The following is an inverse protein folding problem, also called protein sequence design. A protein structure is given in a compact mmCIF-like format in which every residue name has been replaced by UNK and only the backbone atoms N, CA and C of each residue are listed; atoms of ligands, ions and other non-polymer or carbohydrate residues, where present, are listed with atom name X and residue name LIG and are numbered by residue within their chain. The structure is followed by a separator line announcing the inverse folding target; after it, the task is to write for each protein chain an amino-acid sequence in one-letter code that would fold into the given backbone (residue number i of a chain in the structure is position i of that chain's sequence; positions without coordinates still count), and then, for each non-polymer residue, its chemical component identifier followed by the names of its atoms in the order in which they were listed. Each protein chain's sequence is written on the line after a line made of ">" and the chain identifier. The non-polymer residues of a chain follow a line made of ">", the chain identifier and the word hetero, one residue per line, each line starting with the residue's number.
data_IF_266304457663
#
_entry.id   IF_266304457663
#
_cell.length_a   1.000
_cell.length_b   1.000
_cell.length_c   1.000
_cell.angle_alpha   90.00
_cell.angle_beta   90.00
_cell.angle_gamma   90.00
#
_symmetry.space_group_name_H-M   'P 1'
#
loop_
_entity.id
_entity.type
_entity.pdbx_description
1 polymer ?
#
# COMPACT_ATOMS: atom_id res chain seq x y z
N UNK A 1 -23.99 -12.20 -16.79
CA UNK A 1 -24.01 -12.18 -14.95
C UNK A 1 -25.45 -11.58 -15.34
N UNK A 2 -26.21 -10.15 -15.70
CA UNK A 2 -26.72 -9.55 -15.67
C UNK A 2 -28.17 -10.63 -15.95
N UNK A 3 -28.25 -11.21 -17.36
CA UNK A 3 -29.11 -12.29 -17.74
C UNK A 3 -29.55 -13.47 -16.89
N UNK A 4 -28.87 -13.70 -15.61
CA UNK A 4 -28.67 -15.01 -15.01
C UNK A 4 -28.49 -15.42 -13.80
N UNK A 5 -29.46 -14.14 -13.47
CA UNK A 5 -30.47 -14.17 -12.15
C UNK A 5 -29.16 -13.35 -10.98
N UNK A 6 -27.90 -13.13 -11.00
CA UNK A 6 -26.73 -13.05 -10.30
C UNK A 6 -26.93 -11.66 -9.93
N UNK A 7 -27.64 -11.34 -8.78
CA UNK A 7 -26.94 -10.05 -8.10
C UNK A 7 -25.90 -9.25 -7.84
N UNK A 8 -25.27 -9.04 -8.82
CA UNK A 8 -23.99 -7.88 -8.51
C UNK A 8 -23.41 -7.26 -7.18
N UNK A 9 -23.08 -7.87 -6.53
CA UNK A 9 -22.37 -7.20 -4.75
C UNK A 9 -21.21 -6.20 -5.16
N UNK A 10 -21.20 -5.41 -4.34
CA UNK A 10 -20.28 -4.22 -4.15
C UNK A 10 -18.69 -4.50 -4.65
N UNK A 11 -18.28 -6.15 -4.09
CA UNK A 11 -17.54 -6.34 -4.81
C UNK A 11 -17.36 -6.86 -6.10
N UNK A 12 -18.38 -7.30 -7.07
CA UNK A 12 -18.32 -7.92 -8.43
C UNK A 12 -17.99 -6.21 -9.29
N UNK A 13 -19.00 -4.84 -8.55
CA UNK A 13 -18.85 -3.80 -8.82
C UNK A 13 -16.86 -3.16 -9.08
N UNK A 14 -16.62 -3.46 -7.95
CA UNK A 14 -15.28 -3.04 -7.47
C UNK A 14 -14.58 -3.73 -8.78
N UNK A 15 -14.33 -4.80 -8.85
CA UNK A 15 -13.58 -5.99 -9.65
C UNK A 15 -13.52 -4.99 -11.13
N UNK A 16 -14.82 -4.61 -11.62
CA UNK A 16 -15.19 -4.16 -12.78
C UNK A 16 -14.45 -2.87 -13.46
N UNK A 17 -14.79 -1.69 -12.08
CA UNK A 17 -14.23 -0.40 -11.79
C UNK A 17 -12.93 -0.58 -11.69
N UNK A 18 -12.19 -1.14 -11.34
CA UNK A 18 -10.78 -1.25 -10.87
C UNK A 18 -10.37 -1.67 -12.11
N UNK A 19 -10.24 -2.43 -12.92
CA UNK A 19 -9.98 -3.04 -14.57
C UNK A 19 -10.37 -2.00 -15.37
N UNK A 20 -11.57 -1.24 -15.30
CA UNK A 20 -11.67 0.16 -16.35
C UNK A 20 -10.79 1.09 -15.76
N UNK A 21 -10.18 1.05 -14.60
CA UNK A 21 -9.44 2.42 -14.32
C UNK A 21 -8.14 2.10 -14.36
N UNK A 22 -7.71 0.88 -14.40
CA UNK A 22 -6.27 0.67 -14.98
C UNK A 22 -5.93 0.82 -16.23
N UNK A 23 -6.84 0.31 -17.22
CA UNK A 23 -7.31 0.62 -18.54
C UNK A 23 -7.50 2.10 -19.09
N UNK A 24 -7.43 2.80 -18.33
CA UNK A 24 -7.50 4.39 -18.08
C UNK A 24 -9.06 4.45 -19.32
N UNK A 25 -10.14 4.08 -19.06
CA UNK A 25 -11.67 3.84 -19.69
C UNK A 25 -12.13 4.97 -18.53
N UNK A 26 -11.76 5.44 -17.82
CA UNK A 26 -12.77 6.69 -16.58
C UNK A 26 -14.00 6.61 -17.47
N UNK A 27 -14.43 7.10 -18.17
CA UNK A 27 -16.07 7.62 -19.02
C UNK A 27 -16.76 6.31 -18.93
N UNK A 28 -15.96 5.36 -19.32
CA UNK A 28 -16.67 4.01 -18.79
C UNK A 28 -16.94 3.54 -17.36
N UNK A 29 -15.82 3.39 -16.45
CA UNK A 29 -15.73 3.13 -15.03
C UNK A 29 -16.86 4.47 -14.36
N UNK A 30 -17.21 5.46 -14.58
CA UNK A 30 -17.77 6.13 -14.71
C UNK A 30 -19.34 6.26 -14.40
N UNK A 31 -19.77 5.66 -15.98
CA UNK A 31 -21.28 4.94 -16.11
C UNK A 31 -21.62 4.03 -15.33
N UNK A 32 -20.18 3.30 -15.44
CA UNK A 32 -20.64 1.91 -14.31
C UNK A 32 -20.93 1.90 -12.42
N UNK A 33 -20.24 3.23 -12.37
CA UNK A 33 -20.22 3.97 -10.96
C UNK A 33 -21.90 4.41 -10.81
N UNK A 34 -22.59 5.24 -11.73
CA UNK A 34 -23.89 5.49 -11.49
C UNK A 34 -24.65 4.23 -11.56
N UNK A 35 -23.96 2.96 -12.34
CA UNK A 35 -25.03 1.93 -12.43
C UNK A 35 -25.18 1.19 -10.99
N UNK A 36 -24.12 1.46 -10.38
CA UNK A 36 -24.09 0.81 -8.60
C UNK A 36 -24.63 1.48 -8.10
N UNK A 37 -24.69 2.54 -8.14
CA UNK A 37 -25.54 3.83 -7.29
C UNK A 37 -27.07 3.81 -7.45
N UNK A 38 -27.52 3.45 -8.67
CA UNK A 38 -28.76 3.15 -9.49
C UNK A 38 -29.53 2.03 -8.76
N UNK A 39 -28.74 1.46 -8.93
CA UNK A 39 -29.35 -0.26 -8.16
C UNK A 39 -29.24 -0.34 -6.96
N UNK A 40 -28.66 0.97 -6.00
CA UNK A 40 -28.50 1.16 -4.35
C UNK A 40 -27.59 0.20 -3.94
N UNK A 41 -26.45 0.30 -4.81
CA UNK A 41 -25.43 -0.86 -4.10
C UNK A 41 -24.56 0.74 -3.46
N UNK A 42 -24.07 0.22 -2.48
CA UNK A 42 -23.36 1.79 -2.03
C UNK A 42 -22.13 1.62 -1.95
N UNK A 43 -21.39 2.47 -2.75
CA UNK A 43 -19.71 2.46 -2.43
C UNK A 43 -19.20 2.98 -1.66
N UNK A 44 -18.30 2.36 -0.80
CA UNK A 44 -17.55 2.22 -0.16
C UNK A 44 -15.74 2.56 -0.05
N UNK A 45 -14.83 2.39 1.02
CA UNK A 45 -13.60 3.51 0.54
C UNK A 45 -13.08 2.47 -0.39
N UNK A 46 -12.95 1.59 -0.60
CA UNK A 46 -12.36 0.87 -1.67
C UNK A 46 -12.76 1.29 -3.06
N UNK A 47 -14.03 1.08 -3.02
CA UNK A 47 -15.02 2.12 -4.52
C UNK A 47 -13.95 3.38 -4.77
N UNK A 48 -13.48 4.38 -3.78
CA UNK A 48 -12.87 5.35 -4.19
C UNK A 48 -11.38 5.43 -4.43
N UNK A 49 -11.07 4.37 -3.42
CA UNK A 49 -9.49 4.26 -3.36
C UNK A 49 -9.49 3.76 -4.89
N UNK A 50 -10.21 3.02 -6.17
CA UNK A 50 -9.81 2.39 -7.05
C UNK A 50 -10.06 4.03 -8.17
N UNK A 51 -11.16 5.03 -8.01
CA UNK A 51 -11.18 5.64 -8.95
C UNK A 51 -10.13 7.01 -8.04
N UNK A 52 -9.39 7.09 -7.32
CA UNK A 52 -8.63 7.78 -6.97
C UNK A 52 -6.73 7.51 -7.68
N UNK A 53 -7.48 5.86 -7.90
CA UNK A 53 -5.90 5.24 -8.47
C UNK A 53 -5.77 5.53 -9.53
N UNK A 54 -7.22 5.66 -10.92
CA UNK A 54 -7.41 6.03 -11.68
C UNK A 54 -7.22 7.20 -12.40
N UNK A 55 -7.55 8.14 -11.64
CA UNK A 55 -7.67 9.46 -11.31
C UNK A 55 -5.54 10.28 -11.40
N UNK A 56 -5.17 9.48 -10.50
CA UNK A 56 -3.97 9.08 -10.51
C UNK A 56 -3.28 8.96 -11.99
N UNK A 57 -3.21 7.82 -12.58
CA UNK A 57 -3.07 7.29 -13.53
C UNK A 57 -2.96 7.97 -14.81
N UNK A 58 -4.21 9.33 -15.10
CA UNK A 58 -4.57 10.17 -15.93
C UNK A 58 -4.28 11.60 -15.09
N UNK A 59 -2.66 11.50 -14.39
CA UNK A 59 -2.43 12.56 -14.23
C UNK A 59 -3.26 13.49 -12.91
N UNK A 60 -4.96 13.16 -13.27
CA UNK A 60 -5.75 14.51 -12.54
C UNK A 60 -5.70 14.85 -11.05
N UNK A 61 -4.44 15.32 -10.44
CA UNK A 61 -4.69 15.37 -9.38
C UNK A 61 -5.68 16.19 -8.57
N UNK A 62 -6.37 17.16 -8.91
CA UNK A 62 -7.39 17.89 -8.29
C UNK A 62 -8.28 16.68 -8.03
N UNK A 63 -8.70 16.04 -9.18
CA UNK A 63 -10.23 14.98 -8.89
C UNK A 63 -9.57 14.58 -8.08
N UNK A 64 -8.24 13.86 -7.48
CA UNK A 64 -7.81 13.09 -6.56
C UNK A 64 -8.27 13.64 -5.33
N UNK A 65 -7.93 14.68 -4.86
CA UNK A 65 -7.98 15.84 -3.76
C UNK A 65 -9.76 15.89 -3.92
N UNK A 66 -10.21 15.97 -4.49
CA UNK A 66 -11.51 16.54 -4.61
C UNK A 66 -12.33 15.46 -4.18
N UNK A 67 -12.25 13.92 -4.75
CA UNK A 67 -12.58 12.97 -4.19
C UNK A 67 -12.32 12.69 -2.79
N UNK A 68 -11.25 13.00 -2.05
CA UNK A 68 -10.23 12.43 -0.61
C UNK A 68 -11.37 12.83 -0.24
N UNK A 69 -11.26 14.59 -0.18
CA UNK A 69 -11.80 15.45 0.84
C UNK A 69 -14.03 15.08 0.85
N UNK A 70 -14.13 14.62 -0.18
CA UNK A 70 -15.56 14.25 -0.37
C UNK A 70 -16.11 12.78 -0.30
N UNK A 71 -14.90 11.88 0.46
CA UNK A 71 -15.36 10.67 1.04
C UNK A 71 -16.06 10.81 2.30
N UNK A 72 -16.01 12.05 3.07
CA UNK A 72 -16.31 12.11 4.33
C UNK A 72 -17.94 12.72 4.50
N UNK A 73 -17.72 13.09 3.45
CA UNK A 73 -19.20 13.83 3.14
C UNK A 73 -20.39 12.71 2.23
N UNK A 74 -19.34 11.32 1.64
CA UNK A 74 -20.03 10.09 1.02
C UNK A 74 -20.17 8.99 2.01
N UNK A 75 -19.74 9.43 3.48
CA UNK A 75 -19.90 8.46 4.50
C UNK A 75 -18.63 7.51 4.62
N UNK A 76 -17.65 7.31 3.69
CA UNK A 76 -16.52 7.01 3.62
C UNK A 76 -15.19 7.78 3.83
N UNK A 77 -14.60 6.86 5.05
CA UNK A 77 -13.46 6.93 5.66
C UNK A 77 -12.62 6.75 4.87
N UNK A 78 -11.61 7.72 4.81
CA UNK A 78 -10.21 7.73 4.22
C UNK A 78 -9.13 6.73 4.75
N UNK A 79 -8.44 5.40 4.34
CA UNK A 79 -8.17 4.56 4.97
C UNK A 79 -6.70 4.90 5.12
N UNK A 80 -5.76 3.94 5.03
CA UNK A 80 -4.25 3.43 5.27
C UNK A 80 -3.95 3.81 3.63
N UNK A 81 -4.44 2.99 2.77
CA UNK A 81 -4.27 3.20 1.44
C UNK A 81 -4.76 4.21 0.40
N UNK A 82 -5.67 5.09 1.10
CA UNK A 82 -6.03 5.95 0.63
C UNK A 82 -5.07 7.24 0.87
N UNK A 83 -4.61 7.33 2.29
CA UNK A 83 -3.29 8.25 1.99
C UNK A 83 -2.17 8.22 1.56
N UNK A 84 -1.45 6.84 0.97
CA UNK A 84 -0.65 6.03 0.51
C UNK A 84 -1.02 6.44 -1.08
N UNK A 85 -2.00 6.60 -1.65
CA UNK A 85 -2.33 6.90 -3.09
C UNK A 85 -1.92 8.38 -2.88
N UNK A 86 -2.24 9.27 -2.41
CA UNK A 86 -2.11 10.47 -2.29
C UNK A 86 -0.72 10.63 -2.06
N UNK A 87 0.06 10.26 -0.89
CA UNK A 87 1.30 10.61 -0.91
C UNK A 87 2.43 9.92 -1.98
N UNK A 88 1.69 9.01 -2.54
CA UNK A 88 2.61 8.41 -3.92
C UNK A 88 2.66 9.32 -4.60
N UNK A 89 1.43 10.28 -4.59
CA UNK A 89 1.77 11.04 -6.29
C UNK A 89 1.99 12.26 -5.91
N UNK A 90 1.94 12.38 -4.76
CA UNK A 90 2.76 14.07 -4.73
C UNK A 90 3.95 14.15 -4.23
N UNK A 91 4.30 12.55 -3.96
CA UNK A 91 5.96 12.16 -4.14
C UNK A 91 6.46 11.80 -5.51
N UNK A 92 5.71 11.50 -6.91
CA UNK A 92 5.80 11.26 -7.90
C UNK A 92 6.31 12.95 -8.64
N UNK A 93 5.11 13.91 -8.20
CA UNK A 93 5.42 15.44 -8.39
C UNK A 93 6.28 16.07 -7.57
N UNK A 94 7.16 15.35 -7.08
CA UNK A 94 7.89 16.14 -6.55
C UNK A 94 7.48 17.03 -5.24
N UNK A 95 6.41 17.34 -4.73
CA UNK A 95 5.63 17.86 -4.02
C UNK A 95 5.90 17.31 -2.82
N UNK A 96 6.80 16.77 -2.26
CA UNK A 96 7.49 16.52 -0.70
C UNK A 96 6.57 16.76 0.30
N UNK A 97 6.86 18.06 0.27
CA UNK A 97 6.16 18.58 1.66
C UNK A 97 4.49 18.19 1.50
N UNK A 98 3.97 18.27 1.01
CA UNK A 98 2.70 17.92 1.15
C UNK A 98 2.50 16.08 0.93
N UNK A 99 3.15 15.82 0.60
CA UNK A 99 3.13 14.14 1.42
C UNK A 99 3.76 14.20 2.41
N UNK A 100 4.53 14.86 3.10
CA UNK A 100 5.23 14.87 4.62
C UNK A 100 3.58 15.34 5.47
N UNK A 101 2.72 16.62 5.37
CA UNK A 101 1.80 17.17 5.71
C UNK A 101 1.00 16.00 5.83
N UNK A 102 0.42 15.25 4.71
CA UNK A 102 -0.85 14.05 4.55
C UNK A 102 -0.17 13.21 5.65
N UNK A 103 1.05 12.80 5.69
CA UNK A 103 1.77 11.49 6.41
C UNK A 103 1.28 12.33 7.94
N UNK A 104 1.14 13.16 8.38
CA UNK A 104 1.10 14.64 9.86
C UNK A 104 -0.13 13.89 10.07
N UNK A 105 -0.88 14.62 9.28
CA UNK A 105 -2.18 14.69 9.33
C UNK A 105 -3.30 13.02 9.43
N UNK A 106 -2.72 12.14 8.52
CA UNK A 106 -2.81 10.64 8.39
C UNK A 106 -2.62 10.12 10.39
N UNK A 107 -1.34 10.49 11.01
CA UNK A 107 -1.48 9.89 12.06
C UNK A 107 -2.25 11.03 13.30
N UNK A 108 -2.23 11.84 12.87
CA UNK A 108 -3.35 13.40 14.04
C UNK A 108 -4.61 12.74 13.85
N UNK A 109 -4.69 12.01 12.79
CA UNK A 109 -6.24 11.69 12.77
C UNK A 109 -6.31 9.65 13.23
N UNK A 110 -5.27 9.72 13.76
CA UNK A 110 -5.03 7.66 14.78
C UNK A 110 -5.01 6.87 13.92
N UNK A 111 -5.12 7.79 12.54
CA UNK A 111 -4.12 6.38 11.26
C UNK A 111 -2.71 6.11 11.51
N UNK A 112 -2.51 5.01 11.38
CA UNK A 112 -1.39 4.54 11.89
C UNK A 112 -0.34 4.53 10.64
N UNK A 113 0.69 5.20 9.89
CA UNK A 113 1.34 4.75 8.69
C UNK A 113 1.69 3.31 8.66
N UNK A 114 1.72 2.78 7.51
CA UNK A 114 2.47 1.49 7.28
C UNK A 114 3.31 1.52 6.91
N UNK A 115 4.26 0.64 6.29
CA UNK A 115 6.04 0.20 5.89
C UNK A 115 5.77 1.05 4.71
N UNK A 116 4.88 0.50 3.46
CA UNK A 116 4.93 1.05 2.09
C UNK A 116 4.65 2.54 2.62
N UNK A 117 3.87 3.14 3.34
CA UNK A 117 3.87 4.51 3.52
C UNK A 117 5.31 5.29 3.43
N UNK A 118 6.10 5.05 4.63
CA UNK A 118 7.67 5.23 4.62
C UNK A 118 8.35 5.11 3.55
N UNK A 119 8.68 3.74 2.87
CA UNK A 119 9.07 3.59 1.53
C UNK A 119 8.73 4.74 0.48
N UNK A 120 7.33 4.92 0.49
CA UNK A 120 6.99 5.62 -0.82
C UNK A 120 7.70 6.58 -0.17
N UNK A 121 7.60 7.44 0.88
CA UNK A 121 8.35 8.71 0.86
C UNK A 121 9.49 8.69 1.41
N UNK A 122 10.43 7.61 1.08
CA UNK A 122 11.78 7.77 1.42
C UNK A 122 12.27 7.74 -0.01
N UNK A 123 11.56 7.25 -0.97
CA UNK A 123 11.33 6.96 -2.24
C UNK A 123 11.17 8.41 -3.33
N UNK A 124 10.24 9.28 -2.96
CA UNK A 124 10.02 10.70 -2.84
C UNK A 124 11.22 11.76 -2.16
N UNK A 125 11.43 11.46 -1.54
CA UNK A 125 12.63 12.39 -0.48
C UNK A 125 13.72 12.07 -1.42
N UNK A 126 14.26 10.81 -2.08
CA UNK A 126 15.38 10.50 -2.98
C UNK A 126 15.19 11.00 -4.16
N UNK A 127 14.24 11.27 -5.06
CA UNK A 127 13.88 12.11 -6.59
C UNK A 127 13.57 13.29 -6.06
N UNK A 128 13.28 13.57 -5.42
CA UNK A 128 13.43 15.44 -4.70
C UNK A 128 14.88 15.95 -4.90
N UNK A 129 15.27 15.44 -4.16
CA UNK A 129 16.94 15.16 -3.80
C UNK A 129 18.15 15.03 -4.36
N UNK A 130 17.42 14.40 -6.07
CA UNK A 130 18.40 14.42 -7.49
C UNK A 130 18.87 15.83 -7.40
N UNK A 131 18.54 17.17 -7.42
CA UNK A 131 18.79 18.27 -8.04
C UNK A 131 19.69 18.90 -6.47
N UNK A 132 19.08 18.62 -5.33
CA UNK A 132 19.59 19.46 -3.88
C UNK A 132 20.68 18.66 -3.54
N UNK A 133 21.04 17.07 -3.54
CA UNK A 133 22.29 16.81 -3.49
C UNK A 133 23.85 17.35 -4.24
N UNK A 134 23.47 17.96 -5.34
CA UNK A 134 23.98 19.14 -6.33
C UNK A 134 24.57 19.88 -5.68
N UNK A 135 22.88 20.72 -4.72
CA UNK A 135 23.38 22.16 -4.51
C UNK A 135 23.68 22.00 -2.76
N UNK A 136 23.63 21.46 -1.56
CA UNK A 136 23.71 21.30 -0.46
C UNK A 136 23.44 20.03 0.64
N UNK A 137 24.72 19.67 0.74
CA UNK A 137 25.01 18.40 1.79
C UNK A 137 25.20 18.56 3.20
N UNK A 138 24.16 19.62 3.63
CA UNK A 138 23.75 19.70 5.16
C UNK A 138 22.76 20.12 5.53
N UNK A 139 21.22 19.50 5.14
CA UNK A 139 20.04 19.39 5.76
C UNK A 139 19.05 18.38 6.10
N UNK A 140 20.04 17.21 6.80
CA UNK A 140 19.58 16.32 7.06
C UNK A 140 18.94 15.49 8.62
N UNK A 141 18.24 16.80 8.89
CA UNK A 141 17.19 16.58 10.06
C UNK A 141 16.81 16.18 10.37
N UNK A 142 15.70 16.06 9.03
CA UNK A 142 14.33 15.13 8.37
C UNK A 142 14.59 14.20 7.88
N UNK A 143 15.81 13.97 7.11
CA UNK A 143 15.74 12.29 6.76
C UNK A 143 16.13 11.68 7.68
N UNK A 144 17.20 12.10 8.54
CA UNK A 144 17.63 11.16 10.12
C UNK A 144 16.20 11.22 10.72
N UNK A 145 15.05 11.94 11.00
CA UNK A 145 14.26 12.19 11.69
C UNK A 145 13.45 10.36 11.13
N UNK A 146 13.34 10.93 10.02
CA UNK A 146 12.05 9.86 9.08
C UNK A 146 12.51 8.24 9.06
N UNK A 147 14.59 8.52 8.74
CA UNK A 147 15.01 7.11 8.88
C UNK A 147 15.10 6.55 10.03
N UNK A 148 15.02 7.38 11.19
CA UNK A 148 14.74 7.11 12.82
C UNK A 148 13.59 6.63 13.07
N UNK A 149 12.72 7.17 12.59
CA UNK A 149 11.24 6.84 12.53
C UNK A 149 10.75 5.58 12.35
N UNK A 150 11.44 5.61 10.83
CA UNK A 150 11.41 3.99 10.32
C UNK A 150 12.01 2.73 10.78
N UNK A 151 13.52 3.31 11.54
CA UNK A 151 14.26 1.93 12.26
C UNK A 151 13.72 2.06 13.46
N UNK A 152 12.70 2.58 14.17
CA UNK A 152 12.14 3.11 15.39
C UNK A 152 10.86 2.42 15.69
N UNK A 153 10.22 2.15 14.15
CA UNK A 153 9.17 0.90 14.67
C UNK A 153 9.38 -0.24 15.30
N UNK A 154 8.45 -0.91 15.55
CA UNK A 154 8.57 -1.82 16.34
C UNK A 154 8.59 -3.35 15.33
N UNK A 155 9.39 -3.44 14.65
CA UNK A 155 9.87 -4.48 14.08
C UNK A 155 8.38 -5.76 14.88
N UNK A 156 7.41 -5.94 14.23
CA UNK A 156 6.32 -7.16 14.92
C UNK A 156 7.32 -8.28 14.70
N UNK A 157 7.67 -8.88 15.99
CA UNK A 157 8.86 -10.33 16.31
C UNK A 157 8.26 -11.26 15.46
N UNK A 158 8.43 -11.34 14.47
CA UNK A 158 8.07 -12.95 13.77
C UNK A 158 9.14 -14.09 14.36
N UNK A 159 8.26 -15.05 14.44
CA UNK A 159 8.40 -15.76 15.87
C UNK A 159 9.15 -16.23 16.44
N UNK A 160 9.45 -16.22 17.68
CA UNK A 160 10.59 -17.42 18.34
C UNK A 160 10.45 -18.31 17.96
N UNK A 161 11.20 -19.23 16.99
CA UNK A 161 11.13 -20.75 16.60
C UNK A 161 12.43 -20.96 17.65
N UNK A 162 12.16 -22.08 18.71
CA UNK A 162 12.33 -22.66 19.90
C UNK A 162 13.88 -22.71 20.19
N UNK A 163 14.93 -22.75 20.49
CA UNK A 163 15.66 -23.58 20.88
C UNK A 163 15.27 -24.80 20.94
N UNK A 164 15.59 -26.05 20.61
CA UNK A 164 15.12 -26.35 21.37
C UNK A 164 16.93 -27.42 21.68
N UNK A 165 16.70 -27.54 23.41
CA UNK A 165 17.85 -28.15 23.59
C UNK A 165 18.02 -29.64 22.74
N UNK A 166 19.32 -30.34 22.58
CA UNK A 166 19.71 -31.75 22.29
C UNK A 166 19.49 -32.11 24.40
N UNK A 167 18.09 -33.19 23.79
CA UNK A 167 18.82 -34.37 24.83
C UNK A 167 19.00 -34.89 24.36
N UNK A 168 20.52 -35.74 25.68
CA UNK A 168 21.26 -36.62 25.95
C UNK A 168 20.15 -37.85 26.21
N UNK A 169 20.02 -39.04 24.94
CA UNK A 169 20.10 -40.34 25.32
C UNK A 169 21.19 -41.39 25.00
N UNK A 170 21.92 -42.01 25.33
CA UNK A 170 23.19 -42.95 25.29
C UNK A 170 22.40 -44.37 25.03
N UNK A 171 23.63 -44.67 24.12
CA UNK A 171 23.30 -46.35 23.94
C UNK A 171 21.57 -47.48 23.56
N UNK A 172 21.95 -48.05 22.48
CA UNK A 172 23.17 -49.02 22.58
C UNK A 172 22.66 -50.20 21.29
N UNK A 173 23.56 -50.45 20.67
CA UNK A 173 23.48 -51.57 19.40
C UNK A 173 22.53 -52.00 18.35
N UNK A 174 23.66 -51.97 17.35
CA UNK A 174 23.20 -53.25 16.57
C UNK A 174 22.47 -53.33 14.96
N UNK A 175 23.35 -53.59 14.23
CA UNK A 175 23.05 -54.16 12.75
C UNK A 175 22.83 -53.18 11.96
N UNK A 176 23.20 -53.66 10.23
CA UNK A 176 22.59 -52.56 9.48
C UNK A 176 23.35 -52.31 8.37
N UNK A 177 24.52 -52.78 8.33
CA UNK A 177 25.26 -52.29 6.72
C UNK A 177 25.33 -52.11 5.60
N UNK A 178 25.50 -51.41 4.76
CA UNK A 178 25.64 -51.22 3.43
C UNK A 178 24.44 -50.36 2.52
N UNK A 179 24.63 -49.46 1.65
CA UNK A 179 25.75 -49.79 0.59
C UNK A 179 25.96 -48.02 -0.09
N UNK A 180 27.34 -48.06 -0.29
CA UNK A 180 27.94 -47.14 -1.92
C UNK A 180 27.56 -45.95 -1.70
N UNK A 181 28.91 -44.99 -1.55
CA UNK A 181 29.86 -44.79 -2.60
C UNK A 181 29.05 -43.95 -3.79
N UNK A 182 29.61 -43.27 -3.96
CA UNK A 182 29.94 -42.18 -5.40
C UNK A 182 29.81 -40.72 -5.34
N UNK A 183 30.94 -40.19 -5.33
CA UNK A 183 31.29 -38.81 -5.97
C UNK A 183 32.37 -38.04 -5.25
N UNK A 184 33.34 -38.67 -5.88
CA UNK A 184 34.70 -37.82 -5.69
C UNK A 184 35.49 -38.50 -7.47
N UNK A 185 35.18 -37.87 -8.58
CA UNK A 185 36.01 -37.65 -9.24
C UNK A 185 37.19 -36.49 -9.47
#
# INVERSE_FOLDING_TARGET
>A
MLNQGVHPTTVTFNVLLDELCKTRKMGEANKLYKVMILRGVQPNTYTCNIFMDGYCLLERIHDVKKLFVSMASRGCTPSVVSYNILINRYCKRKKIDNAMNLNREMISKGIRPADVTYNTLLIGLFITMSPEIAARSRRTSLVRATIRRCLRAPLVREGRRSRRRPEQFGDNSGIGRRLRRWATG
#
